data_IF_279673439073
#
_entry.id   IF_279673439073
#
_cell.length_a   1.000
_cell.length_b   1.000
_cell.length_c   1.000
_cell.angle_alpha   90.00
_cell.angle_beta   90.00
_cell.angle_gamma   90.00
#
_symmetry.space_group_name_H-M   'P 1'
#
loop_
_entity.id
_entity.type
_entity.pdbx_description
1 polymer ?
#
# COMPACT_ATOMS: atom_id res chain seq x y z
N UNK A 1 -26.10 -4.55 7.17
CA UNK A 1 -25.03 -3.00 7.24
C UNK A 1 -23.24 -3.68 7.27
N UNK A 2 -22.64 -4.08 6.64
CA UNK A 2 -21.41 -4.78 6.68
C UNK A 2 -20.92 -3.80 6.88
N UNK A 3 -20.55 -2.45 6.91
CA UNK A 3 -20.26 -1.27 6.93
C UNK A 3 -19.76 -0.95 8.87
N UNK A 4 -20.69 -1.22 9.33
CA UNK A 4 -20.41 -1.12 10.96
C UNK A 4 -19.14 -2.38 11.37
N UNK A 5 -18.90 -3.36 10.49
CA UNK A 5 -18.00 -4.54 10.98
C UNK A 5 -16.45 -4.05 10.39
N UNK A 6 -16.11 -2.64 10.04
CA UNK A 6 -14.63 -2.07 9.61
C UNK A 6 -14.62 -0.61 10.41
N UNK A 7 -15.66 -0.45 11.13
CA UNK A 7 -15.36 0.57 12.46
C UNK A 7 -14.92 0.04 13.40
N UNK A 8 -13.56 0.67 13.84
CA UNK A 8 -13.16 0.18 15.56
C UNK A 8 -14.10 0.90 16.16
N UNK A 9 -14.19 0.02 17.11
CA UNK A 9 -15.23 0.43 18.70
C UNK A 9 -13.90 1.93 18.75
N UNK A 10 -14.82 3.17 19.68
CA UNK A 10 -13.95 4.48 20.21
C UNK A 10 -13.02 4.07 21.46
N UNK A 11 -13.62 2.87 21.83
CA UNK A 11 -12.44 2.40 23.12
C UNK A 11 -11.36 1.64 22.68
N UNK A 12 -11.13 1.37 21.41
CA UNK A 12 -10.34 0.27 20.75
C UNK A 12 -9.74 1.05 19.75
N UNK A 13 -10.01 2.54 19.25
CA UNK A 13 -9.70 2.81 18.27
C UNK A 13 -7.97 3.28 18.03
N UNK A 14 -7.53 3.88 19.61
CA UNK A 14 -6.27 4.06 19.34
C UNK A 14 -5.58 2.94 19.87
N UNK A 15 -5.40 2.03 20.07
CA UNK A 15 -5.11 0.58 20.00
C UNK A 15 -4.84 -0.27 18.62
N UNK A 16 -6.08 -0.26 18.03
CA UNK A 16 -6.02 -0.51 16.37
C UNK A 16 -5.17 0.08 15.93
N UNK A 17 -5.49 1.91 15.92
CA UNK A 17 -4.56 2.34 14.60
C UNK A 17 -2.85 2.23 15.07
N UNK A 18 -2.20 2.37 16.36
CA UNK A 18 -1.30 2.02 16.85
C UNK A 18 -0.32 0.62 15.90
N UNK A 19 -1.15 -0.56 16.07
CA UNK A 19 -0.57 -1.40 14.90
C UNK A 19 -0.58 -1.32 13.69
N UNK A 20 -1.79 -0.72 13.29
CA UNK A 20 -1.70 -0.14 11.56
C UNK A 20 -0.31 0.33 11.58
N UNK A 21 -0.34 1.67 12.02
CA UNK A 21 0.83 2.56 12.05
C UNK A 21 2.16 1.64 12.05
N UNK A 22 1.71 0.73 13.13
CA UNK A 22 3.91 0.18 13.16
C UNK A 22 3.26 -0.94 12.24
N UNK A 23 3.13 -1.49 11.55
CA UNK A 23 2.60 -2.55 10.32
C UNK A 23 3.29 -1.47 9.16
N UNK A 24 2.64 -0.56 8.89
CA UNK A 24 2.77 0.15 7.81
C UNK A 24 4.40 1.25 7.66
N UNK A 25 4.54 0.71 9.02
CA UNK A 25 6.38 1.55 9.63
C UNK A 25 7.45 0.31 9.16
N UNK A 26 7.22 -1.21 9.49
CA UNK A 26 7.87 -1.89 8.89
C UNK A 26 7.76 -2.47 7.71
N UNK A 27 6.65 -2.11 7.26
CA UNK A 27 6.49 -2.75 6.00
C UNK A 27 7.23 -1.52 5.10
N UNK A 28 7.21 -0.29 5.12
CA UNK A 28 7.62 0.69 4.33
C UNK A 28 9.98 0.54 4.78
N UNK A 29 9.66 0.06 5.84
CA UNK A 29 11.27 -0.38 5.94
C UNK A 29 12.17 -1.27 5.55
N UNK A 30 10.94 -2.07 5.56
CA UNK A 30 11.35 -3.46 4.84
C UNK A 30 11.50 -3.06 3.47
N UNK A 31 10.57 -2.50 2.31
CA UNK A 31 10.74 -2.67 1.21
C UNK A 31 11.68 -1.60 0.75
N UNK A 32 12.20 -0.49 1.72
CA UNK A 32 13.29 0.49 1.72
C UNK A 32 14.65 0.16 2.03
N UNK A 33 14.51 -1.06 2.38
CA UNK A 33 16.11 -1.94 2.43
C UNK A 33 16.40 -2.90 1.74
N UNK A 34 14.97 -2.98 0.32
CA UNK A 34 14.97 -3.69 -1.24
C UNK A 34 14.89 -2.64 -2.15
N UNK A 35 14.23 -1.67 -2.24
CA UNK A 35 15.21 -0.91 -2.89
C UNK A 35 16.04 -0.10 -3.31
N UNK A 36 16.64 0.41 -1.75
CA UNK A 36 18.37 0.66 -1.44
C UNK A 36 19.04 -0.09 -2.58
N UNK A 37 18.66 -1.14 -2.73
CA UNK A 37 19.80 -2.19 -3.01
C UNK A 37 19.90 -2.81 -5.08
N UNK A 38 18.83 -1.70 -5.52
CA UNK A 38 18.82 -0.98 -6.89
C UNK A 38 18.72 -0.22 -7.38
N UNK A 39 19.27 0.81 -8.67
CA UNK A 39 19.44 2.18 -9.29
C UNK A 39 18.19 2.10 -9.79
N UNK A 40 17.54 3.20 -8.79
CA UNK A 40 15.90 3.94 -9.11
C UNK A 40 16.45 5.34 -9.25
N UNK A 41 15.48 5.80 -9.66
CA UNK A 41 15.56 7.09 -10.00
C UNK A 41 15.61 8.05 -8.90
N UNK A 42 14.67 7.40 -8.02
CA UNK A 42 13.80 8.56 -6.64
C UNK A 42 14.89 7.67 -5.56
N UNK A 43 14.59 8.23 -4.00
CA UNK A 43 15.51 7.86 -3.17
C UNK A 43 14.79 6.45 -2.51
N UNK A 44 15.09 5.56 -2.38
CA UNK A 44 14.71 4.12 -1.61
C UNK A 44 13.17 4.42 -0.54
N UNK A 45 13.77 5.21 0.04
CA UNK A 45 12.49 5.42 0.72
C UNK A 45 11.05 5.91 0.37
N UNK A 46 11.55 6.96 -0.90
CA UNK A 46 10.32 7.52 -1.38
C UNK A 46 9.59 6.37 -2.50
N UNK A 47 10.75 5.25 -3.17
CA UNK A 47 9.91 4.33 -3.58
C UNK A 47 9.37 3.00 -2.38
N UNK A 48 9.41 3.06 -1.52
CA UNK A 48 8.81 2.22 -0.64
C UNK A 48 7.40 2.95 -0.30
N UNK A 49 7.56 4.37 0.05
CA UNK A 49 6.18 5.02 0.28
C UNK A 49 5.14 4.91 -0.72
N UNK A 50 5.81 4.98 -1.98
CA UNK A 50 4.56 5.52 -2.98
C UNK A 50 4.67 3.65 -3.75
N UNK A 51 5.09 2.93 -3.05
CA UNK A 51 4.64 1.22 -3.23
C UNK A 51 3.24 1.00 -2.34
N UNK A 52 4.25 1.40 -1.14
CA UNK A 52 2.66 1.08 -0.11
C UNK A 52 1.34 1.99 -0.32
N UNK A 53 1.73 2.93 -0.50
CA UNK A 53 0.07 3.63 -1.17
C UNK A 53 -0.37 3.37 -2.21
N UNK A 54 0.53 2.69 -3.53
CA UNK A 54 -0.25 1.74 -4.46
C UNK A 54 -1.22 0.54 -4.13
N UNK A 55 -0.49 -0.27 -2.78
CA UNK A 55 -0.29 -0.95 -2.18
C UNK A 55 -2.21 -0.81 -1.44
N UNK A 56 -2.02 0.53 -0.61
CA UNK A 56 -3.26 0.31 -0.25
C UNK A 56 -4.23 0.81 -1.14
N UNK A 57 -4.40 1.64 -1.96
CA UNK A 57 -5.47 2.17 -3.18
C UNK A 57 -5.77 0.68 -3.80
N UNK A 58 -4.82 -0.47 -3.57
CA UNK A 58 -5.39 -2.00 -4.34
C UNK A 58 -5.90 -2.40 -3.64
N UNK A 59 -6.21 -2.61 -2.19
CA UNK A 59 -6.74 -2.54 -1.08
C UNK A 59 -7.98 -2.56 -0.65
N UNK A 60 -8.18 -1.31 -1.49
CA UNK A 60 -9.50 -0.43 -1.21
C UNK A 60 -10.47 -1.48 -2.45
N UNK A 61 -9.55 -1.41 -3.66
CA UNK A 61 -10.35 -1.77 -4.94
C UNK A 61 -10.83 -2.94 -4.55
N UNK A 62 -10.08 -3.86 -4.06
CA UNK A 62 -10.52 -5.71 -3.53
C UNK A 62 -11.66 -5.61 -2.77
N UNK A 63 -11.91 -4.49 -1.94
CA UNK A 63 -13.12 -4.66 -1.28
C UNK A 63 -14.61 -4.06 -2.51
N UNK A 64 -14.31 -2.77 -3.40
CA UNK A 64 -15.18 -2.39 -3.95
C UNK A 64 -15.46 -2.96 -5.17
N UNK A 65 -14.57 -3.65 -6.14
CA UNK A 65 -14.52 -4.20 -7.76
C UNK A 65 -14.91 -5.44 -7.50
N UNK A 66 -15.12 -5.75 -8.85
CA UNK A 66 -15.11 -7.14 -9.20
C UNK A 66 -13.91 -7.78 -9.45
N UNK A 67 -13.39 -9.01 -9.46
CA UNK A 67 -11.81 -9.44 -10.09
C UNK A 67 -11.58 -9.09 -11.50
N UNK A 68 -12.22 -8.81 -12.44
CA UNK A 68 -11.71 -8.19 -13.46
C UNK A 68 -11.22 -6.71 -13.95
N UNK A 69 -12.13 -6.07 -12.79
CA UNK A 69 -11.58 -5.00 -12.58
C UNK A 69 -10.26 -4.19 -11.62
N UNK A 70 -10.60 -5.44 -10.92
CA UNK A 70 -9.23 -5.03 -10.04
C UNK A 70 -8.08 -5.73 -10.85
N UNK A 71 -7.95 -6.45 -11.62
CA UNK A 71 -6.91 -7.12 -12.63
C UNK A 71 -6.30 -6.23 -13.04
N UNK A 72 -7.54 -5.40 -14.27
CA UNK A 72 -7.16 -4.63 -15.08
C UNK A 72 -6.47 -3.31 -14.72
N UNK A 73 -7.03 -2.82 -13.11
CA UNK A 73 -6.65 -1.50 -12.30
C UNK A 73 -5.11 -2.03 -11.73
N UNK A 74 -5.04 -3.57 -11.31
CA UNK A 74 -3.61 -3.54 -11.12
C UNK A 74 -2.77 -4.07 -11.85
N UNK A 75 -3.40 -4.38 -13.45
CA UNK A 75 -1.66 -4.22 -14.08
C UNK A 75 -1.43 -2.59 -14.68
N UNK A 76 -2.47 -1.75 -14.37
CA UNK A 76 -2.36 -0.28 -15.50
C UNK A 76 -0.85 0.09 -14.14
N UNK A 77 -1.43 0.12 -13.00
CA UNK A 77 -0.74 0.92 -11.88
C UNK A 77 0.31 -0.29 -11.54
N UNK A 78 0.73 -0.94 -11.67
CA UNK A 78 1.73 -1.66 -11.78
C UNK A 78 2.40 -1.24 -12.88
N UNK A 79 2.13 -1.44 -13.82
CA UNK A 79 3.32 -0.90 -14.80
C UNK A 79 3.78 0.55 -15.10
N UNK A 80 2.79 1.70 -14.77
CA UNK A 80 2.74 3.26 -13.95
C UNK A 80 4.10 3.04 -12.93
N UNK A 81 3.75 2.66 -12.29
CA UNK A 81 4.65 2.32 -11.06
C UNK A 81 6.25 1.89 -11.37
N UNK A 82 6.42 1.06 -11.65
CA UNK A 82 7.60 0.34 -12.43
C UNK A 82 8.65 1.28 -12.85
N UNK A 83 8.08 1.99 -14.55
CA UNK A 83 8.21 3.18 -15.14
C UNK A 83 8.40 4.29 -14.62
N UNK A 84 7.88 4.37 -13.93
CA UNK A 84 7.85 5.42 -13.00
C UNK A 84 8.96 5.37 -11.71
N UNK A 85 9.60 4.57 -11.57
CA UNK A 85 10.56 4.52 -10.37
C UNK A 85 12.51 4.31 -11.13
N UNK A 86 12.14 3.59 -12.41
CA UNK A 86 12.74 2.96 -13.49
C UNK A 86 13.85 4.10 -13.54
N UNK A 87 14.73 4.23 -14.13
CA UNK A 87 16.20 5.05 -14.44
C UNK A 87 15.50 5.29 -16.49
#
# INVERSE_FOLDING_TARGET
MLTISFLVPDEMHEDVMQKIYKYIEILTATLGSRFAKQPFRIRAKECALAFVTLLDGLDVQLVYEDSQRYEELQAIVWDIFWKGISL
#
